data_IF_709484019188
#
_entry.id   IF_709484019188
#
_cell.length_a   1.000
_cell.length_b   1.000
_cell.length_c   1.000
_cell.angle_alpha   90.00
_cell.angle_beta   90.00
_cell.angle_gamma   90.00
#
_symmetry.space_group_name_H-M   'P 1'
#
loop_
_entity.id
_entity.type
_entity.pdbx_description
1 polymer ?
#
# COMPACT_ATOMS: atom_id res chain seq x y z
N UNK A 1 2.82 15.36 -15.89
CA UNK A 1 2.27 15.11 -17.00
C UNK A 1 0.75 15.10 -16.99
N UNK A 2 -0.04 15.26 -17.92
CA UNK A 2 -1.78 15.68 -18.02
C UNK A 2 -2.36 15.63 -19.36
N UNK A 3 -3.49 15.94 -20.10
CA UNK A 3 -4.16 15.98 -20.66
C UNK A 3 -3.36 17.35 -21.59
N UNK A 4 -3.03 17.23 -22.89
CA UNK A 4 -2.85 18.61 -23.61
C UNK A 4 -4.19 19.77 -23.20
N UNK A 5 -4.99 19.79 -22.88
CA UNK A 5 -6.46 20.44 -22.48
C UNK A 5 -6.43 20.99 -21.21
N UNK A 6 -5.46 20.63 -20.39
CA UNK A 6 -6.30 20.59 -18.63
C UNK A 6 -5.82 21.89 -18.48
N UNK A 7 -4.93 22.57 -18.52
CA UNK A 7 -4.72 24.11 -18.14
C UNK A 7 -5.95 24.78 -18.71
N UNK A 8 -6.35 25.02 -19.98
CA UNK A 8 -7.12 25.40 -20.68
C UNK A 8 -8.51 25.11 -20.11
N UNK A 9 -9.05 23.96 -19.93
CA UNK A 9 -10.23 22.98 -19.19
C UNK A 9 -10.37 23.87 -17.71
N UNK A 10 -9.29 23.99 -17.26
CA UNK A 10 -9.18 24.66 -15.93
C UNK A 10 -9.84 26.18 -15.60
N UNK A 11 -9.11 27.03 -16.36
CA UNK A 11 -9.32 28.28 -16.81
C UNK A 11 -11.58 28.44 -17.12
N UNK A 12 -11.36 27.76 -18.50
CA UNK A 12 -12.70 27.76 -19.08
C UNK A 12 -13.65 27.22 -17.59
N UNK A 13 -13.50 26.07 -16.86
CA UNK A 13 -13.85 26.15 -15.83
C UNK A 13 -13.94 27.23 -14.51
N UNK A 14 -13.36 28.14 -14.66
CA UNK A 14 -13.10 29.06 -13.67
C UNK A 14 -12.42 28.41 -12.49
N UNK A 15 -11.44 27.33 -12.72
CA UNK A 15 -10.69 26.44 -11.69
C UNK A 15 -9.15 27.22 -11.33
N UNK A 16 -8.92 28.12 -12.27
CA UNK A 16 -7.52 28.52 -12.89
C UNK A 16 -7.79 29.69 -12.95
N UNK A 17 -7.20 31.13 -12.43
CA UNK A 17 -6.88 32.23 -13.64
C UNK A 17 -5.53 32.60 -13.57
N UNK A 18 -4.74 32.49 -14.67
CA UNK A 18 -3.33 32.88 -15.09
C UNK A 18 -2.87 33.76 -14.19
N UNK A 19 -4.12 34.98 -13.92
CA UNK A 19 -3.84 36.62 -14.10
C UNK A 19 -3.45 36.77 -12.31
N UNK A 20 -4.50 35.54 -11.57
CA UNK A 20 -4.01 35.64 -10.14
C UNK A 20 -3.73 34.40 -9.38
N UNK A 21 -3.51 33.25 -10.05
CA UNK A 21 -3.07 32.08 -9.56
C UNK A 21 -1.57 31.86 -9.58
N UNK A 22 -0.85 32.48 -10.63
CA UNK A 22 0.56 32.19 -11.43
C UNK A 22 0.49 31.58 -11.71
N UNK A 23 1.62 30.23 -11.67
CA UNK A 23 1.64 28.87 -12.01
C UNK A 23 0.57 27.79 -12.04
N UNK A 24 0.50 26.97 -13.18
CA UNK A 24 -0.90 25.88 -13.29
C UNK A 24 -0.09 25.12 -11.89
N UNK A 25 -1.24 24.81 -10.46
CA UNK A 25 -1.05 23.29 -9.85
C UNK A 25 -2.14 22.62 -9.94
N UNK A 26 -2.33 21.77 -10.53
CA UNK A 26 -3.60 20.82 -10.24
C UNK A 26 -4.03 20.69 -8.98
N UNK A 27 -2.88 20.41 -7.91
CA UNK A 27 -3.82 20.43 -6.51
C UNK A 27 -4.28 21.75 -5.76
N UNK A 28 -3.95 22.57 -6.58
CA UNK A 28 -4.47 23.99 -5.94
C UNK A 28 -5.68 24.24 -6.92
N UNK A 29 -5.90 23.73 -8.09
CA UNK A 29 -6.90 24.61 -9.07
C UNK A 29 -8.19 23.45 -8.78
N UNK A 30 -8.12 22.45 -8.36
CA UNK A 30 -8.96 20.96 -7.98
C UNK A 30 -8.95 20.54 -6.64
N UNK A 31 -8.61 21.20 -5.66
CA UNK A 31 -8.88 20.55 -3.91
C UNK A 31 -9.81 21.65 -3.22
N UNK A 32 -10.34 21.36 -2.62
CA UNK A 32 -11.35 22.25 -2.09
C UNK A 32 -10.58 23.31 -0.73
N UNK A 33 -9.18 22.88 -0.30
CA UNK A 33 -8.40 23.71 0.58
C UNK A 33 -9.55 24.15 1.45
N UNK A 34 -9.85 23.10 2.38
CA UNK A 34 -11.08 23.04 3.72
C UNK A 34 -10.29 22.38 4.71
N UNK A 35 -10.58 22.59 5.38
CA UNK A 35 -10.53 21.87 7.35
C UNK A 35 -9.99 20.33 7.08
N UNK A 36 -10.82 20.16 6.28
CA UNK A 36 -10.69 18.52 6.17
C UNK A 36 -9.34 17.86 5.32
N UNK A 37 -8.71 18.85 4.21
CA UNK A 37 -7.59 18.69 3.95
C UNK A 37 -6.16 18.79 5.21
N UNK A 38 -6.50 19.31 6.36
CA UNK A 38 -5.64 19.73 7.74
C UNK A 38 -5.30 18.42 8.05
N UNK A 39 -6.86 17.64 8.27
CA UNK A 39 -6.67 16.72 8.77
C UNK A 39 -6.28 15.13 8.34
N UNK A 40 -7.12 14.95 7.16
CA UNK A 40 -6.93 14.06 6.34
C UNK A 40 -5.97 13.94 5.13
N UNK A 41 -5.49 15.09 4.37
CA UNK A 41 -4.85 14.85 3.47
C UNK A 41 -3.20 15.13 3.83
N UNK A 42 -3.11 16.74 3.96
CA UNK A 42 -1.61 16.78 4.75
C UNK A 42 -1.11 15.97 5.39
N UNK A 43 -1.36 15.67 6.71
CA UNK A 43 -0.63 14.52 7.69
C UNK A 43 -0.48 13.51 6.88
N UNK A 44 -0.78 13.11 6.19
CA UNK A 44 -0.53 12.12 5.47
C UNK A 44 0.24 11.81 4.63
N UNK A 45 0.40 13.21 3.79
CA UNK A 45 1.83 13.41 2.49
C UNK A 45 2.73 13.99 3.69
N UNK A 46 2.84 14.61 4.39
CA UNK A 46 3.73 15.17 5.49
C UNK A 46 4.18 13.74 5.75
N UNK A 47 3.65 12.89 6.27
CA UNK A 47 4.77 11.16 7.06
C UNK A 47 5.06 10.84 6.02
N UNK A 48 4.64 10.65 4.75
CA UNK A 48 5.49 9.60 4.26
C UNK A 48 6.14 10.77 3.63
N UNK A 49 6.24 11.91 3.29
CA UNK A 49 7.40 12.52 2.84
C UNK A 49 8.78 12.56 4.20
N UNK A 50 8.38 12.50 5.29
CA UNK A 50 9.47 12.42 6.24
C UNK A 50 10.13 11.13 6.54
N UNK A 51 9.18 10.26 5.91
CA UNK A 51 9.62 9.06 5.81
C UNK A 51 10.68 8.38 5.09
N UNK A 52 10.58 9.46 3.74
CA UNK A 52 11.72 9.06 2.61
C UNK A 52 12.53 10.56 2.96
N UNK A 53 12.27 11.50 3.32
CA UNK A 53 13.03 12.37 3.67
C UNK A 53 13.54 12.88 5.18
N UNK A 54 13.83 12.16 6.02
CA UNK A 54 14.16 12.54 7.59
C UNK A 54 14.59 13.81 7.89
N UNK A 55 15.37 14.97 6.80
CA UNK A 55 15.32 16.24 7.28
C UNK A 55 13.86 17.48 6.71
N UNK A 56 13.58 16.74 6.63
CA UNK A 56 12.05 17.46 6.38
C UNK A 56 10.95 17.49 7.60
N UNK A 57 11.49 16.80 8.82
CA UNK A 57 11.14 16.82 10.53
C UNK A 57 10.96 18.04 10.70
N UNK A 58 12.45 18.51 10.63
CA UNK A 58 12.26 19.85 10.73
C UNK A 58 11.79 21.32 10.08
N UNK A 59 11.17 21.26 8.99
CA UNK A 59 10.81 22.04 7.91
C UNK A 59 9.01 21.87 7.45
N UNK A 60 8.73 20.81 7.93
CA UNK A 60 7.28 19.88 8.19
C UNK A 60 6.19 20.17 9.30
N UNK A 61 5.10 20.29 9.16
CA UNK A 61 4.56 19.85 10.53
C UNK A 61 3.02 19.24 9.46
N UNK A 62 2.36 18.47 10.55
CA UNK A 62 1.25 17.57 9.98
C UNK A 62 0.50 18.24 9.28
N UNK A 63 -0.04 19.17 9.92
CA UNK A 63 -1.40 20.40 9.36
C UNK A 63 -0.61 21.66 8.48
N UNK A 64 0.79 21.32 7.84
CA UNK A 64 1.08 22.58 7.38
C UNK A 64 0.51 23.13 6.07
N UNK A 65 0.15 22.02 5.08
CA UNK A 65 -0.08 22.13 3.78
C UNK A 65 1.28 22.64 3.16
N UNK A 66 0.99 22.77 1.52
CA UNK A 66 2.02 23.08 0.67
C UNK A 66 3.05 22.37 0.56
N UNK A 67 2.61 21.33 0.63
CA UNK A 67 3.74 20.35 0.00
C UNK A 67 4.64 19.95 -1.05
N UNK A 68 5.31 19.79 -1.32
CA UNK A 68 6.16 19.76 -2.93
C UNK A 68 5.21 18.14 -3.85
N UNK A 69 4.43 18.36 -5.04
CA UNK A 69 4.05 17.42 -5.39
C UNK A 69 5.09 16.29 -5.68
N UNK A 70 6.30 16.80 -6.28
CA UNK A 70 7.37 15.92 -6.56
C UNK A 70 8.40 15.85 -5.69
N UNK A 71 9.25 15.17 -5.35
CA UNK A 71 10.18 15.14 -4.26
C UNK A 71 11.26 13.76 -4.11
N UNK A 72 12.30 14.19 -4.70
CA UNK A 72 13.50 13.15 -4.60
C UNK A 72 13.59 12.38 -3.66
N UNK A 73 13.54 11.31 -3.14
CA UNK A 73 13.80 10.61 -2.00
C UNK A 73 15.22 10.60 -1.30
N UNK A 74 15.21 10.59 -0.38
CA UNK A 74 16.98 10.92 0.10
C UNK A 74 17.91 9.83 -0.23
N UNK A 75 16.86 8.11 -0.40
CA UNK A 75 17.92 7.46 -0.62
C UNK A 75 16.73 6.50 -1.98
N UNK A 76 17.55 5.46 -2.91
CA UNK A 76 16.47 4.66 -3.50
C UNK A 76 15.72 4.02 -2.89
N UNK A 77 14.66 3.81 -3.10
CA UNK A 77 13.48 3.54 -2.14
C UNK A 77 13.22 1.86 -2.93
N UNK A 78 12.45 1.17 -1.80
CA UNK A 78 12.65 -0.57 -2.02
C UNK A 78 11.06 -1.26 -1.84
N UNK A 79 10.72 -1.62 -2.64
CA UNK A 79 9.39 -2.00 -2.05
C UNK A 79 9.13 -2.40 -0.87
N UNK A 80 9.60 -2.84 -0.17
CA UNK A 80 9.61 -2.50 1.26
C UNK A 80 9.18 -1.23 2.05
N UNK A 81 10.34 -0.38 1.60
CA UNK A 81 10.03 0.94 2.38
C UNK A 81 8.59 1.79 1.74
N UNK A 82 8.39 1.03 0.34
CA UNK A 82 6.94 1.70 0.09
C UNK A 82 5.78 0.33 1.15
N UNK A 83 5.43 -0.58 0.85
CA UNK A 83 5.23 -1.43 2.19
C UNK A 83 4.48 -0.77 3.12
N UNK A 84 5.81 -0.54 3.91
CA UNK A 84 6.23 0.52 5.21
C UNK A 84 4.94 2.05 4.76
N UNK A 85 5.52 2.63 4.25
CA UNK A 85 4.75 3.99 4.17
C UNK A 85 3.57 3.52 4.05
N UNK A 86 2.71 2.55 2.94
CA UNK A 86 1.45 2.05 3.50
C UNK A 86 0.77 1.55 4.64
N UNK A 87 1.57 1.19 5.47
CA UNK A 87 1.27 0.72 6.64
C UNK A 87 1.35 1.70 8.16
N UNK A 88 1.92 2.92 7.89
CA UNK A 88 1.96 4.14 8.47
C UNK A 88 0.06 4.54 8.97
N UNK A 89 0.52 4.64 10.18
CA UNK A 89 -0.54 5.40 11.25
C UNK A 89 -0.09 6.36 12.15
N UNK A 90 1.37 7.02 11.69
CA UNK A 90 1.69 7.76 12.81
C UNK A 90 2.47 7.33 13.94
N UNK A 91 3.01 5.79 13.59
CA UNK A 91 3.75 5.19 14.46
C UNK A 91 4.50 5.72 15.58
N UNK A 92 4.22 5.45 16.86
CA UNK A 92 5.20 6.05 17.91
C UNK A 92 4.59 7.38 18.35
N UNK A 93 3.65 8.01 17.48
CA UNK A 93 3.37 9.32 17.84
C UNK A 93 2.65 9.70 18.79
N UNK A 94 2.07 10.58 19.78
CA UNK A 94 0.94 10.87 20.30
C UNK A 94 -0.59 11.33 19.53
N UNK A 95 -0.08 10.87 17.66
CA UNK A 95 -0.98 11.02 16.59
C UNK A 95 -1.75 9.56 16.39
N UNK A 96 -0.53 8.49 17.05
CA UNK A 96 -0.85 7.21 16.19
C UNK A 96 -2.49 6.74 16.59
N UNK A 97 -3.36 6.36 15.27
CA UNK A 97 -4.46 5.85 15.75
C UNK A 97 -5.28 5.15 16.20
N UNK A 98 -4.09 4.32 16.79
CA UNK A 98 -4.68 2.93 17.28
C UNK A 98 -3.98 2.41 18.36
N UNK A 99 -2.31 2.96 19.00
CA UNK A 99 -1.46 2.67 19.72
C UNK A 99 -1.41 3.82 20.63
N UNK A 100 -2.11 5.11 20.38
CA UNK A 100 -2.07 6.00 21.16
C UNK A 100 -2.59 5.88 22.80
N UNK A 101 -1.77 6.45 23.66
CA UNK A 101 -2.41 6.74 24.96
C UNK A 101 -3.17 7.87 24.87
N UNK A 102 -2.62 9.13 24.16
CA UNK A 102 -3.31 10.17 24.24
C UNK A 102 -4.87 10.88 23.41
N UNK A 103 -5.65 10.73 24.28
CA UNK A 103 -6.85 10.44 24.32
C UNK A 103 -7.25 12.30 23.22
N UNK A 104 -6.35 12.60 23.37
CA UNK A 104 -6.85 14.50 22.81
C UNK A 104 -6.00 14.28 21.65
N UNK A 105 -5.05 13.51 21.09
CA UNK A 105 -4.45 13.84 20.26
C UNK A 105 -4.73 12.35 19.22
N UNK A 106 -4.99 11.12 19.31
CA UNK A 106 -5.41 10.21 18.92
C UNK A 106 -6.50 10.10 18.19
N UNK A 107 -6.57 10.02 16.75
CA UNK A 107 -7.55 10.77 15.85
C UNK A 107 -7.51 11.78 15.51
N UNK A 108 -7.27 12.68 15.44
CA UNK A 108 -7.05 13.91 15.05
C UNK A 108 -6.60 13.56 13.41
N UNK A 109 -5.78 13.43 13.05
CA UNK A 109 -5.16 12.92 11.77
C UNK A 109 -5.85 11.66 11.09
N UNK A 110 -5.84 11.39 9.68
CA UNK A 110 -6.34 10.49 9.47
C UNK A 110 -5.43 9.90 9.01
N UNK A 111 -4.81 8.46 9.31
CA UNK A 111 -4.00 7.37 9.10
C UNK A 111 -3.84 7.33 7.37
N UNK A 112 -2.02 7.04 6.78
CA UNK A 112 -2.28 6.26 5.83
C UNK A 112 -2.90 5.17 5.39
N UNK A 113 -3.01 3.97 6.91
CA UNK A 113 -3.51 2.85 6.98
C UNK A 113 -4.45 3.14 7.75
N UNK A 114 -5.71 2.90 7.03
CA UNK A 114 -7.15 3.09 7.95
C UNK A 114 -7.56 2.01 7.81
N UNK A 115 -8.55 1.53 9.00
CA UNK A 115 -9.12 -0.14 9.15
C UNK A 115 -10.19 0.16 8.12
N UNK A 116 -10.55 0.75 7.51
CA UNK A 116 -11.70 0.41 6.15
C UNK A 116 -11.21 0.14 4.79
N UNK A 117 -9.82 0.88 4.92
CA UNK A 117 -9.11 0.32 3.22
C UNK A 117 -9.38 -1.05 3.05
N UNK A 118 -9.86 -0.84 1.64
CA UNK A 118 -10.30 -2.27 1.25
C UNK A 118 -9.34 -3.24 0.29
N UNK A 119 -8.34 -2.32 0.19
CA UNK A 119 -6.71 -3.51 -0.46
C UNK A 119 -5.67 -1.65 -0.26
N UNK A 120 -4.95 -2.57 -0.13
CA UNK A 120 -3.56 -1.67 -0.55
C UNK A 120 -2.13 -2.20 -1.38
N UNK A 121 -2.05 -2.11 -2.59
CA UNK A 121 -1.14 -2.47 -3.33
C UNK A 121 0.31 -1.56 -3.59
N UNK A 122 1.39 -2.35 -4.24
CA UNK A 122 2.71 -1.99 -4.56
C UNK A 122 2.97 -2.34 -5.92
N UNK A 123 2.83 -1.92 -7.35
CA UNK A 123 3.42 -2.54 -8.32
C UNK A 123 4.76 -2.22 -8.89
N UNK A 124 5.38 -3.05 -9.10
CA UNK A 124 6.65 -3.18 -9.54
C UNK A 124 7.03 -3.81 -11.07
N UNK A 125 7.89 -2.84 -11.81
CA UNK A 125 7.81 -3.22 -13.21
C UNK A 125 9.81 -3.44 -13.30
N UNK A 126 10.27 -4.39 -13.55
CA UNK A 126 11.61 -5.06 -13.96
C UNK A 126 11.39 -5.51 -15.14
N UNK A 127 11.85 -4.30 -16.60
CA UNK A 127 11.63 -4.53 -17.90
C UNK A 127 13.09 -5.56 -18.13
N UNK A 128 13.90 -5.99 -17.43
CA UNK A 128 14.73 -6.85 -17.66
C UNK A 128 14.80 -8.60 -17.19
N UNK A 129 13.70 -8.18 -16.94
CA UNK A 129 13.28 -9.59 -16.70
C UNK A 129 12.09 -10.02 -17.51
N UNK A 130 11.74 -11.35 -17.69
CA UNK A 130 10.40 -11.54 -18.94
C UNK A 130 9.18 -11.53 -17.79
N UNK A 131 8.71 -10.61 -18.94
CA UNK A 131 7.16 -9.61 -18.56
C UNK A 131 6.26 -10.68 -17.54
N UNK A 132 6.20 -12.00 -18.08
CA UNK A 132 5.76 -12.95 -16.95
C UNK A 132 5.72 -12.57 -15.25
N UNK A 133 6.81 -12.36 -14.73
CA UNK A 133 7.59 -12.32 -13.80
C UNK A 133 8.11 -10.71 -13.63
N UNK A 134 7.88 -9.99 -14.15
CA UNK A 134 9.33 -8.74 -14.57
C UNK A 134 8.03 -7.71 -14.63
N UNK A 135 6.45 -8.06 -14.35
CA UNK A 135 5.69 -7.07 -13.91
C UNK A 135 4.99 -8.45 -12.43
N UNK A 136 4.77 -7.52 -11.28
CA UNK A 136 4.27 -7.98 -9.91
C UNK A 136 3.63 -6.70 -9.35
N UNK A 137 2.53 -7.60 -9.13
CA UNK A 137 1.94 -6.33 -7.78
C UNK A 137 1.82 -6.95 -6.43
N UNK A 138 2.21 -6.23 -5.34
CA UNK A 138 2.25 -6.57 -4.33
C UNK A 138 0.51 -5.97 -3.68
N UNK A 139 -0.10 -7.28 -3.03
CA UNK A 139 -1.15 -6.82 -2.78
C UNK A 139 -1.71 -7.39 -1.31
N UNK A 140 -2.20 -6.58 -0.04
CA UNK A 140 -2.63 -6.56 0.99
C UNK A 140 -4.29 -6.60 0.94
N UNK A 141 -4.87 -7.29 1.27
CA UNK A 141 -6.56 -7.12 1.65
C UNK A 141 -6.80 -6.24 2.95
N UNK A 142 -7.74 -5.49 2.86
CA UNK A 142 -8.44 -4.89 3.94
C UNK A 142 -6.68 -4.02 4.55
N UNK A 143 -7.39 -3.74 6.08
CA UNK A 143 -5.85 -2.70 6.74
C UNK A 143 -4.65 -2.94 6.74
N UNK A 144 -4.02 -2.65 5.89
CA UNK A 144 -2.49 -2.61 5.16
C UNK A 144 -1.91 -3.22 6.56
N UNK A 145 -2.03 -1.81 7.79
CA UNK A 145 -1.06 -2.64 8.64
C UNK A 145 -1.29 -3.66 9.17
N UNK A 146 -2.56 -4.17 9.46
CA UNK A 146 -3.04 -6.08 9.42
C UNK A 146 -3.45 -6.66 8.18
N UNK A 147 -2.03 -6.87 7.62
CA UNK A 147 -2.03 -7.35 6.54
C UNK A 147 -0.92 -8.00 6.01
N UNK A 148 -0.87 -8.68 4.97
CA UNK A 148 0.55 -9.24 4.48
C UNK A 148 0.45 -9.09 2.81
N UNK A 149 1.62 -8.42 2.22
CA UNK A 149 1.90 -7.98 0.84
C UNK A 149 1.97 -9.29 0.07
N UNK A 150 1.12 -10.11 -0.31
CA UNK A 150 1.16 -10.88 -1.36
C UNK A 150 1.91 -11.05 -2.61
N UNK A 151 3.06 -11.16 -3.52
CA UNK A 151 3.34 -11.19 -4.92
C UNK A 151 2.46 -11.65 -5.92
N UNK A 152 1.64 -10.83 -6.75
CA UNK A 152 0.80 -11.39 -7.72
C UNK A 152 1.78 -11.29 -9.08
N UNK A 153 1.89 -12.13 -9.87
CA UNK A 153 2.65 -11.63 -11.28
C UNK A 153 1.61 -11.76 -12.34
N UNK A 154 2.35 -11.17 -13.56
CA UNK A 154 1.48 -10.86 -14.74
C UNK A 154 1.06 -12.02 -14.88
N UNK A 155 2.11 -13.20 -15.09
CA UNK A 155 1.85 -14.54 -15.80
C UNK A 155 1.12 -15.72 -14.52
N UNK A 156 0.10 -15.15 -14.16
CA UNK A 156 -0.55 -15.72 -13.23
C UNK A 156 -1.84 -16.06 -13.99
N UNK A 157 -1.92 -17.84 -14.42
CA UNK A 157 -3.52 -18.22 -15.17
C UNK A 157 -4.63 -18.01 -13.84
N UNK A 158 -4.41 -18.06 -12.81
CA UNK A 158 -5.53 -18.50 -12.15
C UNK A 158 -5.43 -18.18 -10.38
N UNK A 159 -6.72 -18.32 -9.58
CA UNK A 159 -6.29 -17.69 -8.26
C UNK A 159 -6.78 -18.83 -7.57
N UNK A 160 -6.48 -19.25 -6.37
CA UNK A 160 -7.36 -20.34 -5.38
C UNK A 160 -8.89 -19.70 -4.88
N UNK A 161 -9.57 -21.01 -4.71
CA UNK A 161 -11.36 -20.13 -4.26
C UNK A 161 -10.57 -19.62 -2.91
N UNK A 162 -11.63 -18.17 -2.96
CA UNK A 162 -11.82 -17.36 -2.13
C UNK A 162 -11.29 -16.49 -2.60
N UNK A 163 -10.13 -16.01 -3.16
CA UNK A 163 -9.49 -15.10 -4.07
C UNK A 163 -10.22 -14.53 -4.96
N UNK A 164 -10.90 -14.89 -5.48
CA UNK A 164 -11.99 -14.58 -6.62
C UNK A 164 -13.77 -14.41 -6.54
N UNK A 165 -13.82 -14.49 -5.39
CA UNK A 165 -14.92 -13.92 -4.00
C UNK A 165 -14.81 -13.07 -3.60
N UNK A 166 -16.45 -12.60 -3.86
CA UNK A 166 -16.48 -11.61 -2.54
C UNK A 166 -17.92 -11.18 -2.81
N UNK A 167 -18.63 -10.86 -1.29
CA UNK A 167 -19.75 -10.23 -1.34
C UNK A 167 -19.95 -8.90 -0.43
N UNK A 168 -21.17 -8.28 -0.41
CA UNK A 168 -21.41 -7.48 0.75
C UNK A 168 -21.35 -7.27 2.09
N UNK A 169 -21.93 -9.00 2.16
CA UNK A 169 -21.93 -9.50 3.44
C UNK A 169 -20.88 -10.29 4.00
N UNK A 170 -20.56 -10.26 5.13
CA UNK A 170 -19.21 -11.07 5.74
C UNK A 170 -19.48 -12.77 5.30
N UNK A 171 -18.58 -13.55 4.82
CA UNK A 171 -18.67 -14.83 4.81
C UNK A 171 -17.38 -15.61 5.11
N UNK A 172 -17.55 -16.56 5.07
CA UNK A 172 -16.35 -17.61 5.24
C UNK A 172 -15.27 -17.94 4.11
N UNK A 173 -16.20 -17.71 2.98
CA UNK A 173 -15.87 -18.14 2.19
C UNK A 173 -14.80 -17.55 0.68
N UNK A 174 -14.80 -15.76 1.29
CA UNK A 174 -14.00 -14.94 0.78
C UNK A 174 -12.84 -14.78 1.37
N UNK A 175 -11.34 -15.23 0.78
CA UNK A 175 -10.18 -14.59 1.90
C UNK A 175 -10.02 -12.88 2.20
N UNK A 176 -11.23 -12.04 1.71
CA UNK A 176 -11.37 -10.89 2.01
C UNK A 176 -12.02 -10.95 3.05
N UNK A 177 -12.68 -11.37 3.43
CA UNK A 177 -13.96 -11.49 4.58
C UNK A 177 -12.68 -12.39 5.92
N UNK A 178 -11.65 -12.89 5.11
CA UNK A 178 -11.10 -13.79 6.61
C UNK A 178 -10.36 -12.87 6.95
N UNK A 179 -9.40 -12.02 5.94
CA UNK A 179 -8.45 -10.95 6.61
C UNK A 179 -9.43 -9.75 7.56
N UNK A 180 -10.28 -9.33 7.18
CA UNK A 180 -11.64 -8.67 7.95
C UNK A 180 -11.98 -9.22 9.21
N UNK A 181 -11.90 -10.13 9.67
CA UNK A 181 -12.31 -11.08 10.91
C UNK A 181 -11.05 -10.82 11.55
N UNK A 182 -10.08 -11.25 11.48
CA UNK A 182 -8.81 -10.96 12.46
C UNK A 182 -8.69 -9.78 12.20
N UNK A 183 -8.49 -8.54 11.19
CA UNK A 183 -8.57 -7.55 11.35
C UNK A 183 -9.89 -6.19 12.70
N UNK A 184 -10.84 -7.53 12.56
CA UNK A 184 -11.78 -6.57 13.85
C UNK A 184 -11.47 -7.66 15.35
N UNK A 185 -10.78 -8.35 15.07
CA UNK A 185 -10.29 -9.06 16.57
C UNK A 185 -9.22 -8.40 17.09
N UNK A 186 -8.50 -7.79 16.34
CA UNK A 186 -7.30 -7.46 17.14
C UNK A 186 -7.67 -6.15 17.08
N UNK A 187 -8.35 -5.32 16.19
CA UNK A 187 -9.21 -3.98 16.68
C UNK A 187 -9.67 -3.81 18.09
N UNK A 188 -10.45 -5.14 18.73
CA UNK A 188 -10.58 -5.16 19.68
C UNK A 188 -9.90 -4.28 21.16
N UNK A 189 -8.37 -4.87 20.79
CA UNK A 189 -7.57 -4.34 21.87
C UNK A 189 -5.90 -4.27 20.91
N UNK A 190 -5.77 -3.18 20.03
CA UNK A 190 -4.76 -3.32 19.16
C UNK A 190 -3.17 -3.57 20.09
N UNK A 191 -3.38 -2.77 21.17
CA UNK A 191 -1.71 -2.91 21.79
C UNK A 191 -1.31 -4.39 22.26
N UNK A 192 -2.70 -5.25 22.69
CA UNK A 192 -2.49 -6.63 23.13
C UNK A 192 -2.20 -7.14 21.89
N UNK A 193 -3.15 -7.50 21.21
CA UNK A 193 -3.11 -8.21 19.72
C UNK A 193 -2.44 -7.99 18.99
N UNK A 194 -2.26 -6.61 18.01
CA UNK A 194 -1.37 -6.02 17.07
C UNK A 194 0.47 -6.85 16.94
N UNK A 195 0.79 -6.75 18.17
CA UNK A 195 2.24 -7.32 18.05
C UNK A 195 2.43 -8.40 17.58
N UNK A 196 0.99 -9.46 18.07
CA UNK A 196 1.51 -11.23 17.72
C UNK A 196 1.11 -11.27 16.41
N UNK A 197 0.09 -10.44 15.60
CA UNK A 197 -0.12 -10.23 14.01
C UNK A 197 0.73 -10.06 13.38
N UNK A 198 1.62 -9.12 13.42
CA UNK A 198 2.56 -8.52 13.34
C UNK A 198 3.89 -9.03 12.90
N UNK A 199 4.08 -9.69 13.81
CA UNK A 199 5.08 -10.58 14.30
C UNK A 199 5.22 -11.52 13.38
N UNK A 200 4.03 -13.08 13.49
CA UNK A 200 3.97 -13.61 12.44
C UNK A 200 3.85 -13.31 10.62
N UNK A 201 3.11 -12.37 10.71
CA UNK A 201 3.17 -11.35 9.35
C UNK A 201 4.60 -11.25 8.63
N UNK A 202 5.34 -10.68 9.87
CA UNK A 202 6.55 -10.03 9.02
C UNK A 202 7.45 -11.37 9.09
N UNK A 203 7.70 -12.28 10.00
CA UNK A 203 7.83 -14.02 9.92
C UNK A 203 7.48 -14.39 8.31
N UNK A 204 6.24 -14.37 7.72
CA UNK A 204 5.92 -14.94 6.38
C UNK A 204 6.31 -14.24 5.88
N UNK A 205 6.30 -12.96 5.47
CA UNK A 205 6.82 -12.22 4.28
C UNK A 205 8.09 -12.08 4.34
N UNK A 206 9.25 -12.20 5.26
CA UNK A 206 10.38 -12.63 5.52
C UNK A 206 10.93 -13.70 4.40
N UNK A 207 10.30 -15.02 5.27
CA UNK A 207 10.41 -16.35 4.32
C UNK A 207 9.63 -16.28 3.27
N UNK A 208 8.76 -15.42 2.68
CA UNK A 208 8.31 -15.47 1.31
C UNK A 208 8.97 -14.82 0.51
N UNK A 209 9.98 -13.68 0.81
CA UNK A 209 10.89 -12.67 0.02
C UNK A 209 12.10 -14.06 -0.13
N UNK A 210 12.42 -14.88 0.58
CA UNK A 210 13.36 -15.22 0.43
C UNK A 210 12.94 -17.06 -0.30
N UNK A 211 11.85 -16.52 -0.87
CA UNK A 211 11.21 -18.09 -1.59
C UNK A 211 10.94 -17.33 -2.70
N UNK A 212 10.80 -16.28 -3.14
CA UNK A 212 10.29 -14.96 -3.95
C UNK A 212 11.78 -15.21 -4.78
N UNK A 213 12.72 -15.13 -4.21
CA UNK A 213 13.81 -14.80 -5.08
C UNK A 213 14.15 -15.91 -5.90
N UNK A 214 14.33 -17.49 -4.96
CA UNK A 214 14.66 -18.08 -5.29
C UNK A 214 14.07 -18.77 -6.30
N UNK A 215 12.60 -18.46 -6.37
CA UNK A 215 11.50 -18.77 -7.66
C UNK A 215 12.12 -18.02 -9.02
N UNK A 216 12.31 -16.92 -8.72
CA UNK A 216 12.87 -16.00 -9.62
C UNK A 216 13.78 -16.12 -10.49
N UNK A 217 15.17 -16.72 -9.78
CA UNK A 217 16.26 -17.18 -10.28
C UNK A 217 16.10 -18.46 -10.69
N UNK A 218 15.28 -19.44 -10.55
CA UNK A 218 15.08 -20.27 -11.29
C UNK A 218 14.05 -20.38 -12.68
N UNK A 219 12.72 -19.62 -12.78
CA UNK A 219 12.04 -19.13 -13.72
C UNK A 219 13.11 -18.57 -14.50
N UNK A 220 13.92 -17.58 -13.94
CA UNK A 220 14.95 -16.91 -15.70
C UNK A 220 15.56 -18.52 -16.17
N UNK A 221 16.05 -19.19 -15.45
CA UNK A 221 16.40 -19.96 -16.45
C UNK A 221 15.69 -21.28 -16.87
N UNK A 222 14.63 -21.81 -16.74
CA UNK A 222 13.82 -22.44 -17.00
C UNK A 222 13.20 -21.54 -18.41
N UNK A 223 12.80 -20.41 -18.27
CA UNK A 223 12.46 -19.41 -19.54
C UNK A 223 12.93 -19.64 -20.24
N UNK A 224 14.42 -19.83 -19.78
CA UNK A 224 15.20 -19.77 -21.45
C UNK A 224 15.12 -20.92 -22.33
N UNK A 225 14.89 -21.96 -21.42
CA UNK A 225 14.60 -23.48 -22.28
C UNK A 225 13.55 -23.93 -22.61
N UNK A 226 12.53 -23.52 -21.49
CA UNK A 226 11.35 -24.06 -21.84
C UNK A 226 10.10 -23.15 -21.48
N UNK A 227 9.53 -22.14 -21.95
CA UNK A 227 8.92 -21.18 -21.76
C UNK A 227 7.50 -21.93 -21.03
N UNK A 228 6.98 -23.14 -20.98
CA UNK A 228 5.57 -23.36 -21.05
C UNK A 228 5.73 -24.22 -19.44
N UNK A 229 7.48 -25.01 -19.63
CA UNK A 229 7.28 -25.30 -18.14
C UNK A 229 7.99 -24.13 -16.72
N UNK A 230 8.66 -22.99 -17.35
CA UNK A 230 8.65 -21.71 -16.61
C UNK A 230 7.25 -21.78 -16.15
N UNK A 231 6.57 -21.35 -16.48
CA UNK A 231 4.91 -20.73 -16.97
C UNK A 231 4.67 -21.81 -15.67
N UNK A 232 3.94 -22.84 -15.84
CA UNK A 232 4.08 -23.77 -14.66
C UNK A 232 4.63 -23.46 -13.19
N UNK A 233 5.69 -23.33 -13.41
CA UNK A 233 6.57 -23.01 -11.96
C UNK A 233 5.65 -22.06 -11.39
N UNK A 234 6.10 -20.72 -12.60
CA UNK A 234 4.97 -19.65 -11.93
C UNK A 234 4.22 -19.99 -11.08
N UNK A 235 2.93 -20.73 -12.10
CA UNK A 235 1.94 -20.73 -11.29
C UNK A 235 2.09 -21.81 -9.95
N UNK A 236 2.81 -22.41 -9.67
CA UNK A 236 2.87 -23.64 -8.57
C UNK A 236 3.08 -22.97 -7.26
N UNK A 237 4.21 -21.84 -7.78
CA UNK A 237 4.32 -20.96 -6.76
C UNK A 237 3.73 -20.05 -5.81
N UNK A 238 2.90 -19.68 -7.29
CA UNK A 238 1.61 -18.60 -6.37
C UNK A 238 0.17 -19.19 -5.91
N UNK A 239 0.32 -20.63 -6.93
CA UNK A 239 -1.06 -21.03 -5.73
C UNK A 239 -0.43 -21.74 -4.32
N UNK A 240 0.96 -21.95 -4.32
CA UNK A 240 1.17 -22.38 -2.75
C UNK A 240 1.42 -21.07 -2.05
N UNK A 241 1.96 -20.32 -2.56
CA UNK A 241 1.75 -18.88 -1.71
C UNK A 241 0.47 -18.48 -1.47
N UNK A 242 -0.37 -18.71 -2.13
CA UNK A 242 -1.88 -18.11 -1.34
C UNK A 242 -2.72 -19.50 -0.58
N UNK A 243 -1.92 -20.69 -0.98
CA UNK A 243 -2.62 -21.47 0.04
C UNK A 243 -2.36 -21.50 1.43
N UNK A 244 -0.83 -20.67 1.05
CA UNK A 244 -0.29 -20.94 2.59
C UNK A 244 -0.17 -19.49 3.38
N UNK A 245 -0.74 -18.39 2.68
CA UNK A 245 -1.29 -17.54 3.04
C UNK A 245 -2.74 -17.70 4.25
N UNK A 246 -3.42 -18.33 3.00
CA UNK A 246 -5.21 -18.71 3.69
C UNK A 246 -4.87 -19.55 4.89
N UNK A 247 -3.82 -20.78 4.87
CA UNK A 247 -4.04 -21.39 6.25
C UNK A 247 -3.72 -21.02 6.96
N UNK A 248 -2.49 -19.83 7.37
CA UNK A 248 -2.17 -19.00 8.74
C UNK A 248 -3.25 -18.35 8.94
N UNK A 249 -3.91 -17.67 8.25
CA UNK A 249 -5.32 -17.09 8.26
C UNK A 249 -6.38 -17.22 9.15
N UNK A 250 -6.33 -18.68 9.13
CA UNK A 250 -7.68 -19.75 10.08
C UNK A 250 -6.85 -20.61 11.32
N UNK A 251 -5.91 -20.73 11.04
CA UNK A 251 -5.35 -21.44 12.35
C UNK A 251 -5.10 -20.37 13.66
#
# INVERSE_FOLDING_TARGET
MGSKNLIKFAEDNGAYDPAKDGEFQFTKAYTRDDERDVTYNYPRVCWVQQMFNPELKDKQTLDGGNYPVFLKPAKKLSVQDLKTALRAHYDGTPYDNYASKDENQKNIYRAVSVFRTYESHVMQVRPWLPQEIGRVTYVALGMSDLSVYLPYYYGLDKFIDGYDKGSYKADDESIYWTYRKLQTLVMMDYDKYSPVVKKAYKEFEDALAVKQAKFEDEYVKLYKKDKAKANKLLNEFSINMMTVSYTHLRA
#
